data_IF_967859028214
#
_entry.id   IF_967859028214
#
_cell.length_a   1.000
_cell.length_b   1.000
_cell.length_c   1.000
_cell.angle_alpha   90.00
_cell.angle_beta   90.00
_cell.angle_gamma   90.00
#
_symmetry.space_group_name_H-M   'P 1'
#
loop_
_entity.id
_entity.type
_entity.pdbx_description
1 polymer ?
#
# COMPACT_ATOMS: atom_id res chain seq x y z
N UNK A 1 16.85 12.95 33.99
CA UNK A 1 16.15 13.54 32.30
C UNK A 1 14.95 13.73 32.43
N UNK A 2 14.98 15.39 31.89
CA UNK A 2 14.16 16.07 32.08
C UNK A 2 13.13 15.51 30.80
N UNK A 3 11.67 15.48 30.65
CA UNK A 3 10.47 14.39 30.24
C UNK A 3 10.50 15.95 29.33
N UNK A 4 10.39 15.60 28.12
CA UNK A 4 9.79 16.52 27.16
C UNK A 4 8.65 16.82 27.57
N UNK A 5 7.88 17.78 26.64
CA UNK A 5 7.01 18.72 26.28
C UNK A 5 5.75 17.68 26.01
N UNK A 6 5.77 16.94 24.93
CA UNK A 6 5.23 15.78 24.40
C UNK A 6 4.92 14.43 25.80
N UNK A 7 5.45 14.27 26.23
CA UNK A 7 5.94 13.00 27.09
C UNK A 7 4.83 13.31 28.88
N UNK A 8 5.32 14.87 28.66
CA UNK A 8 4.14 16.17 30.22
C UNK A 8 3.52 15.83 29.49
N UNK A 9 2.90 16.40 28.46
CA UNK A 9 1.02 16.43 27.92
C UNK A 9 0.32 15.27 27.95
N UNK A 10 1.18 14.34 27.44
CA UNK A 10 0.53 12.75 27.16
C UNK A 10 0.05 11.85 28.35
N UNK A 11 0.66 12.26 29.57
CA UNK A 11 1.19 11.26 30.64
C UNK A 11 0.16 10.66 30.97
N UNK A 12 -0.61 11.16 31.34
CA UNK A 12 -2.42 10.75 31.81
C UNK A 12 -2.58 9.82 31.41
N UNK A 13 -2.97 10.16 29.90
CA UNK A 13 -3.72 9.10 28.89
C UNK A 13 -2.86 7.61 28.48
N UNK A 14 -1.54 8.36 28.40
CA UNK A 14 -0.31 7.07 28.06
C UNK A 14 -0.48 5.93 29.64
N UNK A 15 -0.77 6.44 30.64
CA UNK A 15 -0.88 5.78 32.06
C UNK A 15 -2.58 4.82 31.84
N UNK A 16 -2.64 5.62 31.46
CA UNK A 16 -4.49 4.80 31.54
C UNK A 16 -4.65 3.85 30.66
N UNK A 17 -3.97 4.13 28.75
CA UNK A 17 -3.82 3.41 28.12
C UNK A 17 -2.92 2.06 28.11
N UNK A 18 -1.38 1.61 28.67
CA UNK A 18 -0.42 0.89 28.87
C UNK A 18 -0.92 -0.11 29.66
N UNK A 19 -2.05 -0.30 30.49
CA UNK A 19 -1.93 -1.35 31.36
C UNK A 19 -3.56 -2.66 30.61
N UNK A 20 -3.83 -1.66 29.37
CA UNK A 20 -4.88 -2.26 28.41
C UNK A 20 -3.99 -2.52 27.40
N UNK A 21 -3.02 -2.43 27.04
CA UNK A 21 -2.53 -2.56 25.23
C UNK A 21 -0.84 -3.07 25.63
N UNK A 22 -0.39 -2.63 26.23
CA UNK A 22 1.39 -2.35 26.64
C UNK A 22 1.78 -0.93 26.51
N UNK A 23 3.01 -0.45 26.21
CA UNK A 23 3.69 0.67 25.99
C UNK A 23 2.55 1.43 24.81
N UNK A 24 2.54 2.39 25.17
CA UNK A 24 2.13 3.70 24.45
C UNK A 24 2.99 4.72 24.42
N UNK A 25 3.55 5.38 22.96
CA UNK A 25 4.29 6.47 22.83
C UNK A 25 3.22 7.44 22.01
N UNK A 26 3.95 8.42 22.18
CA UNK A 26 3.52 9.97 21.48
C UNK A 26 4.20 10.53 21.12
N UNK A 27 3.89 11.15 19.70
CA UNK A 27 3.88 12.11 18.87
C UNK A 27 3.82 13.75 18.88
N UNK A 28 4.18 14.83 18.73
CA UNK A 28 3.30 15.92 18.56
C UNK A 28 2.95 15.94 16.98
N UNK A 29 1.39 16.35 16.74
CA UNK A 29 0.93 16.52 15.50
C UNK A 29 0.75 18.30 15.36
N UNK A 30 0.03 18.53 14.33
CA UNK A 30 0.10 20.25 14.25
C UNK A 30 -1.55 20.36 15.14
N UNK A 31 -1.97 19.89 15.78
CA UNK A 31 -2.90 20.58 16.40
C UNK A 31 -3.49 19.06 17.95
N UNK A 32 -2.46 18.75 18.33
CA UNK A 32 -1.99 18.01 19.31
C UNK A 32 -1.38 16.95 19.52
N UNK A 33 -1.60 15.57 20.21
CA UNK A 33 -0.36 14.34 19.76
C UNK A 33 -1.49 12.85 19.31
N UNK A 34 0.03 12.65 18.69
CA UNK A 34 -0.09 11.08 18.11
C UNK A 34 -0.31 10.40 19.08
N UNK A 35 -0.82 9.23 19.61
CA UNK A 35 -0.68 8.40 20.42
C UNK A 35 -0.63 6.99 19.59
N UNK A 36 0.52 6.06 19.71
CA UNK A 36 0.99 4.70 19.10
C UNK A 36 1.26 3.75 20.10
N UNK A 37 0.91 2.63 19.21
CA UNK A 37 1.54 1.29 19.77
C UNK A 37 2.14 0.38 18.82
N UNK A 38 3.88 0.46 19.50
CA UNK A 38 4.51 0.24 18.34
C UNK A 38 4.31 1.20 17.37
N UNK A 39 4.68 0.68 15.93
CA UNK A 39 4.56 1.18 14.73
C UNK A 39 2.94 2.20 14.42
N UNK A 40 2.39 1.76 14.94
CA UNK A 40 0.95 2.01 14.51
C UNK A 40 0.13 3.69 15.23
N UNK A 41 -0.36 4.40 14.94
CA UNK A 41 -1.03 5.27 15.31
C UNK A 41 -2.26 5.20 15.33
N UNK A 42 -2.65 4.85 16.70
CA UNK A 42 -3.84 4.64 16.69
C UNK A 42 -5.06 5.39 17.21
N UNK A 43 -4.69 6.52 17.70
CA UNK A 43 -5.54 7.41 18.55
C UNK A 43 -4.87 8.44 18.49
N UNK A 44 -5.65 9.83 18.79
CA UNK A 44 -4.99 10.88 18.94
C UNK A 44 -5.83 11.75 20.28
N UNK A 45 -4.45 12.60 21.24
CA UNK A 45 -5.06 13.51 22.32
C UNK A 45 -4.95 14.64 21.68
N UNK A 46 -6.09 15.56 22.20
CA UNK A 46 -6.55 17.36 21.70
C UNK A 46 -7.44 17.58 22.77
N UNK A 47 -7.08 18.78 23.45
CA UNK A 47 -7.57 19.17 24.34
C UNK A 47 -7.44 18.39 25.43
N UNK A 48 -6.71 17.26 26.17
CA UNK A 48 -6.59 16.37 27.08
C UNK A 48 -7.46 15.70 26.83
N UNK A 49 -8.61 15.63 25.46
CA UNK A 49 -9.37 14.41 25.33
C UNK A 49 -8.53 13.15 23.91
N UNK A 50 -9.14 12.30 24.41
CA UNK A 50 -8.34 10.94 23.71
C UNK A 50 -9.23 10.53 22.62
N UNK A 51 -9.36 10.59 21.10
CA UNK A 51 -9.94 10.39 20.21
C UNK A 51 -9.14 8.97 19.27
N UNK A 52 -10.11 7.80 19.46
CA UNK A 52 -9.70 6.13 18.85
C UNK A 52 -9.52 6.26 17.45
N UNK A 53 -8.87 5.93 16.85
CA UNK A 53 -9.17 5.42 15.20
C UNK A 53 -9.69 4.35 15.20
N UNK A 54 -11.10 4.80 14.45
CA UNK A 54 -12.19 3.49 13.86
C UNK A 54 -12.62 3.77 12.64
N UNK A 55 -12.83 2.68 11.93
CA UNK A 55 -13.72 2.52 10.73
C UNK A 55 -14.59 1.61 10.67
N UNK A 56 -14.98 1.42 9.73
CA UNK A 56 -16.19 0.69 8.94
C UNK A 56 -17.11 -0.21 10.22
N UNK A 57 -16.68 -1.33 10.58
CA UNK A 57 -17.88 -1.95 11.12
C UNK A 57 -17.22 -1.37 12.58
N UNK A 58 -16.31 -1.26 13.05
CA UNK A 58 -15.35 -0.45 14.43
C UNK A 58 -16.73 0.99 14.69
N UNK A 59 -16.09 1.69 13.50
CA UNK A 59 -16.96 2.95 13.55
C UNK A 59 -17.73 3.02 13.86
N UNK A 60 -18.42 2.03 13.24
CA UNK A 60 -20.72 1.93 12.92
C UNK A 60 -20.90 1.67 14.68
N UNK A 61 -20.34 0.25 15.69
CA UNK A 61 -20.12 -0.38 16.42
C UNK A 61 -19.88 1.29 17.62
N UNK A 62 -19.09 2.14 17.57
CA UNK A 62 -18.70 2.76 18.38
C UNK A 62 -19.85 3.97 18.29
N UNK A 63 -20.27 4.36 16.94
CA UNK A 63 -21.48 5.46 16.80
C UNK A 63 -23.10 4.71 17.24
N UNK A 64 -22.90 3.49 17.29
CA UNK A 64 -23.95 2.94 18.16
C UNK A 64 -24.37 2.40 19.48
N UNK A 65 -23.01 3.31 20.23
CA UNK A 65 -22.66 2.96 21.88
C UNK A 65 -22.42 5.14 21.83
N UNK A 66 -22.21 5.61 20.99
CA UNK A 66 -22.76 7.13 21.80
C UNK A 66 -21.37 8.28 21.61
N UNK A 67 -20.63 7.29 20.66
CA UNK A 67 -19.35 7.78 20.14
C UNK A 67 -19.54 8.87 19.91
N UNK A 68 -18.84 10.07 19.82
CA UNK A 68 -18.36 11.37 18.79
C UNK A 68 -17.17 11.60 17.68
N UNK A 69 -18.07 11.45 15.94
CA UNK A 69 -16.94 11.69 15.32
C UNK A 69 -15.87 12.64 15.55
N UNK A 70 -14.47 13.16 15.70
CA UNK A 70 -13.77 14.47 15.80
C UNK A 70 -13.94 15.14 14.46
N UNK A 71 -15.02 16.10 14.55
CA UNK A 71 -14.66 17.37 13.33
C UNK A 71 -13.60 18.36 12.89
N UNK A 72 -13.03 18.44 12.08
CA UNK A 72 -11.95 19.21 11.58
C UNK A 72 -13.02 20.45 11.13
N UNK A 73 -12.60 21.57 11.25
CA UNK A 73 -13.12 23.04 10.55
C UNK A 73 -11.94 23.41 9.79
N UNK A 74 -12.04 22.83 8.45
CA UNK A 74 -10.88 23.46 7.74
C UNK A 74 -11.70 24.83 7.74
N UNK A 75 -10.22 26.02 7.07
CA UNK A 75 -10.12 27.27 7.02
C UNK A 75 -11.22 27.75 6.14
N UNK A 76 -11.81 26.86 4.83
CA UNK A 76 -12.96 26.88 4.36
C UNK A 76 -14.14 26.55 4.81
N UNK A 77 -14.49 26.45 6.10
CA UNK A 77 -15.84 25.91 6.57
C UNK A 77 -16.56 24.68 6.02
N UNK A 78 -15.63 23.93 5.51
CA UNK A 78 -15.89 22.50 5.32
C UNK A 78 -15.43 21.34 6.16
N UNK A 79 -16.62 21.41 7.06
CA UNK A 79 -16.31 20.11 8.29
C UNK A 79 -16.02 18.48 7.43
N UNK A 80 -14.59 18.00 7.75
CA UNK A 80 -14.30 16.91 7.27
C UNK A 80 -14.79 16.05 8.17
N UNK A 81 -15.69 14.66 8.25
CA UNK A 81 -15.77 13.79 9.29
C UNK A 81 -14.34 12.94 9.36
N UNK A 82 -13.57 12.54 10.51
CA UNK A 82 -12.62 12.01 10.43
C UNK A 82 -13.21 10.40 11.04
N UNK A 83 -11.90 9.87 11.03
CA UNK A 83 -12.03 8.50 11.10
C UNK A 83 -11.61 8.34 13.07
N UNK A 84 -11.56 9.43 13.39
CA UNK A 84 -11.59 9.32 15.12
C UNK A 84 -12.19 9.62 16.12
N UNK A 85 -12.84 8.53 16.91
CA UNK A 85 -13.52 9.13 17.70
C UNK A 85 -13.75 9.43 19.17
N UNK A 86 -14.38 10.45 20.19
CA UNK A 86 -14.10 10.36 21.15
C UNK A 86 -15.09 9.21 22.00
N UNK A 87 -14.79 8.51 22.76
CA UNK A 87 -15.02 7.46 23.68
C UNK A 87 -16.29 7.70 24.61
N UNK A 88 -17.60 7.46 24.87
CA UNK A 88 -18.37 7.50 25.86
C UNK A 88 -17.65 6.87 27.55
N UNK A 89 -18.13 6.91 27.90
CA UNK A 89 -17.67 6.94 29.57
C UNK A 89 -18.00 5.23 29.91
N UNK A 90 -19.28 5.23 29.27
CA UNK A 90 -19.52 3.42 29.45
C UNK A 90 -19.01 2.37 29.03
N UNK A 91 -18.05 3.29 27.63
CA UNK A 91 -17.12 2.47 27.02
C UNK A 91 -15.76 2.50 28.01
N UNK A 92 -15.44 3.60 28.24
CA UNK A 92 -14.17 3.99 28.77
C UNK A 92 -13.93 3.08 30.47
N UNK A 93 -15.50 3.01 31.00
CA UNK A 93 -15.57 2.35 32.34
C UNK A 93 -15.35 0.95 32.19
N UNK A 94 -15.60 0.32 31.24
CA UNK A 94 -15.54 -0.96 31.19
C UNK A 94 -14.62 -1.89 30.77
N UNK A 95 -13.42 -1.88 31.44
CA UNK A 95 -12.06 -2.49 31.17
C UNK A 95 -11.67 -3.39 30.08
N UNK A 96 -12.58 -4.35 29.95
CA UNK A 96 -12.48 -5.47 29.07
C UNK A 96 -13.00 -4.73 27.64
N UNK A 97 -13.98 -4.08 27.90
CA UNK A 97 -14.82 -3.22 26.43
C UNK A 97 -13.77 -2.45 25.93
N UNK A 98 -12.83 -1.29 26.70
CA UNK A 98 -12.10 -0.44 26.38
C UNK A 98 -10.59 -1.27 25.66
N UNK A 99 -10.03 -2.40 26.70
CA UNK A 99 -9.30 -2.91 25.64
C UNK A 99 -9.73 -3.42 24.06
N UNK A 100 -10.96 -4.23 24.23
CA UNK A 100 -11.19 -4.58 22.94
C UNK A 100 -11.58 -3.81 21.91
N UNK A 101 -12.02 -2.71 22.10
CA UNK A 101 -12.15 -1.94 21.19
C UNK A 101 -10.89 -0.92 20.77
N UNK A 102 -9.46 -0.92 21.13
CA UNK A 102 -8.40 -0.41 21.52
C UNK A 102 -7.93 -1.31 20.64
N UNK A 103 -8.06 -2.77 20.92
CA UNK A 103 -7.01 -3.88 19.99
C UNK A 103 -7.58 -3.87 18.69
N UNK A 104 -8.90 -3.75 18.52
CA UNK A 104 -9.91 -4.08 17.11
C UNK A 104 -9.03 -2.36 16.24
N UNK A 105 -8.79 -1.24 16.79
CA UNK A 105 -8.64 -0.32 16.39
C UNK A 105 -7.40 -0.63 15.33
N UNK A 106 -5.95 -1.32 16.30
CA UNK A 106 -4.97 -1.68 15.86
C UNK A 106 -4.21 -2.65 15.21
N UNK A 107 -5.10 -3.66 15.04
CA UNK A 107 -5.84 -4.74 14.06
C UNK A 107 -5.90 -4.10 12.87
N UNK A 108 -7.26 -2.78 12.79
CA UNK A 108 -7.52 -2.73 11.75
C UNK A 108 -6.39 -1.92 10.75
N UNK A 109 -5.42 -1.04 11.45
CA UNK A 109 -4.72 -0.15 10.98
C UNK A 109 -3.28 -1.30 10.83
N UNK A 110 -2.81 -2.19 10.97
CA UNK A 110 -2.07 -3.50 10.67
C UNK A 110 -2.45 -4.14 9.40
N UNK A 111 -4.13 -4.35 9.46
CA UNK A 111 -4.66 -4.57 8.37
C UNK A 111 -4.38 -4.08 6.78
N UNK A 112 -5.17 -2.70 7.26
CA UNK A 112 -4.92 -1.77 6.22
C UNK A 112 -3.11 -1.68 5.98
N UNK A 113 -2.22 -1.24 6.80
CA UNK A 113 -1.00 -1.33 5.92
C UNK A 113 -0.22 -2.38 5.13
N UNK A 114 -1.00 -3.54 5.74
CA UNK A 114 -0.43 -4.60 4.74
C UNK A 114 -1.20 -4.84 3.95
N UNK A 115 -2.35 -4.31 3.82
CA UNK A 115 -3.07 -4.32 2.29
C UNK A 115 -2.39 -3.41 1.50
N UNK A 116 -2.24 -2.65 1.47
CA UNK A 116 -1.64 -1.07 0.92
C UNK A 116 0.02 -1.66 0.28
N UNK A 117 0.36 -2.10 1.61
CA UNK A 117 1.62 -2.74 0.80
C UNK A 117 1.54 -4.08 0.16
N UNK A 118 0.83 -4.59 0.08
CA UNK A 118 0.50 -5.94 -0.89
C UNK A 118 -0.09 -5.37 -2.50
N UNK A 119 -0.90 -4.10 -2.30
CA UNK A 119 -1.17 -3.50 -3.33
C UNK A 119 0.06 -2.76 -4.02
N UNK A 120 0.41 -2.18 -3.23
CA UNK A 120 1.87 -1.77 -3.98
C UNK A 120 2.64 -2.55 -4.25
N UNK A 121 2.93 -3.93 -3.92
CA UNK A 121 4.05 -4.77 -4.15
C UNK A 121 3.42 -5.54 -5.80
N UNK A 122 2.08 -5.23 -5.82
CA UNK A 122 0.96 -5.99 -7.16
C UNK A 122 1.11 -5.28 -8.13
N UNK A 123 1.92 -3.73 -7.97
CA UNK A 123 2.40 -2.55 -9.25
C UNK A 123 3.29 -3.05 -10.30
N UNK A 124 3.31 -2.85 -11.49
CA UNK A 124 3.88 -3.54 -12.30
C UNK A 124 5.35 -2.86 -12.01
N UNK A 125 5.16 -1.46 -11.82
CA UNK A 125 6.19 -0.38 -11.65
C UNK A 125 7.30 -0.92 -10.62
N UNK A 126 7.35 -1.89 -9.96
CA UNK A 126 8.25 -2.48 -8.72
C UNK A 126 8.34 -3.23 -9.34
N UNK A 127 8.10 -4.11 -10.12
CA UNK A 127 8.96 -4.96 -11.19
C UNK A 127 10.28 -4.56 -11.48
N UNK A 128 11.54 -5.14 -11.23
CA UNK A 128 12.98 -5.21 -11.67
C UNK A 128 12.90 -4.08 -12.98
N UNK A 129 13.42 -4.04 -13.69
CA UNK A 129 13.86 -2.80 -14.95
C UNK A 129 12.33 -2.05 -15.67
N UNK A 130 10.94 -2.31 -14.59
CA UNK A 130 10.24 -1.77 -15.35
C UNK A 130 9.55 -0.53 -14.20
N UNK A 131 8.97 0.20 -14.97
CA UNK A 131 8.85 1.62 -14.43
C UNK A 131 7.59 2.37 -15.00
N UNK A 132 6.88 3.20 -14.15
CA UNK A 132 5.27 3.90 -14.73
C UNK A 132 4.72 3.72 -16.04
N UNK A 133 6.15 4.18 -17.04
CA UNK A 133 6.13 3.66 -18.47
C UNK A 133 5.65 2.65 -18.81
N UNK A 134 6.48 1.22 -18.25
CA UNK A 134 5.71 0.06 -18.67
C UNK A 134 4.42 -0.59 -17.81
N UNK A 135 4.26 0.04 -16.83
CA UNK A 135 2.57 0.01 -16.03
C UNK A 135 1.58 0.54 -17.38
N UNK A 136 2.08 1.84 -17.95
CA UNK A 136 1.34 2.13 -18.91
C UNK A 136 0.84 1.60 -20.50
N UNK A 137 2.50 1.06 -20.43
CA UNK A 137 2.37 0.65 -22.18
C UNK A 137 1.90 -0.83 -21.68
N UNK A 138 1.51 -1.31 -20.67
CA UNK A 138 0.95 -2.98 -20.72
C UNK A 138 -0.51 -2.33 -20.30
N UNK A 139 -1.05 -1.52 -19.75
CA UNK A 139 -2.27 -1.03 -19.43
C UNK A 139 -3.22 -1.35 -20.63
N UNK A 140 -2.73 -0.89 -22.04
CA UNK A 140 -2.80 -0.68 -22.87
C UNK A 140 -3.37 -2.34 -23.75
N UNK A 141 -3.09 -3.19 -23.46
CA UNK A 141 -3.38 -4.77 -23.52
C UNK A 141 -3.38 -5.12 -22.23
N UNK A 142 -4.66 -4.73 -21.54
CA UNK A 142 -4.91 -5.13 -20.42
C UNK A 142 -4.60 -5.97 -19.49
N UNK A 143 -3.14 -5.58 -18.84
CA UNK A 143 -2.35 -6.18 -18.21
C UNK A 143 -2.27 -4.70 -17.30
N UNK A 144 -2.95 -5.21 -15.65
CA UNK A 144 -2.67 -4.06 -14.81
C UNK A 144 -1.95 -4.04 -13.53
N UNK A 145 -1.51 -5.41 -13.41
CA UNK A 145 -0.97 -5.59 -12.24
C UNK A 145 -0.41 -7.32 -12.36
N UNK A 146 0.63 -6.87 -11.82
CA UNK A 146 1.66 -8.45 -11.31
C UNK A 146 1.68 -9.67 -11.74
N UNK A 147 0.07 -10.06 -11.28
CA UNK A 147 -0.41 -11.30 -10.99
C UNK A 147 -0.97 -11.53 -12.21
N UNK A 148 -1.42 -10.84 -13.56
CA UNK A 148 -2.07 -10.19 -14.53
C UNK A 148 -0.61 -10.76 -15.28
N UNK A 149 0.49 -10.08 -14.79
CA UNK A 149 0.96 -9.97 -15.99
C UNK A 149 2.08 -11.59 -16.10
N UNK A 150 2.06 -12.07 -14.95
CA UNK A 150 2.93 -13.29 -14.85
C UNK A 150 1.93 -14.16 -15.48
N UNK A 151 0.82 -14.10 -15.37
CA UNK A 151 -0.14 -15.04 -15.99
C UNK A 151 -0.39 -15.09 -17.74
N UNK A 152 0.12 -13.60 -18.09
CA UNK A 152 0.36 -13.45 -19.32
C UNK A 152 1.53 -14.31 -20.00
N UNK A 153 2.49 -13.76 -19.45
CA UNK A 153 3.77 -13.55 -19.82
C UNK A 153 4.49 -12.48 -20.67
N UNK A 154 5.61 -12.60 -20.57
CA UNK A 154 6.50 -11.43 -21.73
C UNK A 154 5.89 -11.74 -22.80
N UNK A 155 6.44 -12.71 -23.64
CA UNK A 155 5.96 -13.51 -24.98
C UNK A 155 4.67 -12.57 -25.73
N UNK A 156 3.86 -12.67 -24.72
CA UNK A 156 2.50 -12.58 -24.91
C UNK A 156 1.89 -11.65 -24.40
N UNK A 157 2.35 -10.54 -23.87
CA UNK A 157 2.73 -9.48 -23.32
C UNK A 157 3.03 -8.80 -24.72
N UNK A 158 4.05 -9.27 -24.54
CA UNK A 158 5.08 -8.17 -26.31
C UNK A 158 4.24 -8.47 -27.48
N UNK A 159 3.59 -10.00 -27.81
CA UNK A 159 3.14 -10.11 -28.75
C UNK A 159 1.47 -9.05 -29.22
N UNK A 160 0.98 -8.96 -27.95
CA UNK A 160 -0.89 -8.38 -27.68
C UNK A 160 0.18 -6.57 -28.37
N UNK A 161 1.23 -5.93 -27.27
CA UNK A 161 1.46 -4.67 -27.94
C UNK A 161 1.42 -4.63 -29.50
N UNK A 162 1.93 -5.63 -30.03
CA UNK A 162 2.93 -5.29 -31.67
C UNK A 162 1.25 -5.69 -32.14
N UNK A 163 0.40 -6.49 -31.66
CA UNK A 163 -0.96 -6.85 -32.57
C UNK A 163 -1.61 -5.28 -32.52
N UNK A 164 -1.50 -4.07 -31.66
CA UNK A 164 -2.02 -3.53 -31.48
C UNK A 164 -1.34 -1.88 -32.01
N UNK A 165 -0.38 -2.82 -33.28
CA UNK A 165 0.67 -1.48 -33.95
C UNK A 165 1.49 -0.62 -32.95
N UNK A 166 1.42 -1.06 -31.81
CA UNK A 166 2.67 -0.09 -30.59
C UNK A 166 3.58 -0.27 -31.37
N UNK A 167 4.85 0.44 -31.34
CA UNK A 167 6.11 0.48 -31.77
C UNK A 167 6.82 0.39 -30.47
N UNK A 168 6.98 -1.22 -30.06
CA UNK A 168 8.01 -1.40 -29.04
C UNK A 168 9.48 -1.96 -29.64
N UNK A 169 10.61 -1.67 -28.90
CA UNK A 169 11.65 -2.35 -29.54
C UNK A 169 12.33 -3.70 -29.22
N UNK A 170 13.14 -4.46 -29.46
CA UNK A 170 13.39 -6.07 -28.65
C UNK A 170 14.34 -5.51 -27.11
N UNK A 171 14.69 -4.00 -26.44
CA UNK A 171 14.77 -3.71 -25.19
C UNK A 171 13.94 -3.93 -24.42
N UNK A 172 12.53 -3.08 -24.64
CA UNK A 172 11.06 -3.79 -24.21
C UNK A 172 11.26 -4.87 -23.49
N UNK A 173 11.43 -6.20 -25.06
CA UNK A 173 11.12 -7.48 -24.60
C UNK A 173 11.79 -8.25 -23.27
N UNK A 174 13.49 -7.28 -23.69
CA UNK A 174 14.31 -8.00 -22.36
C UNK A 174 13.99 -7.18 -21.24
N UNK A 175 13.37 -6.22 -21.12
CA UNK A 175 12.94 -5.31 -19.92
C UNK A 175 11.88 -5.78 -19.21
N UNK A 176 10.44 -6.77 -20.27
CA UNK A 176 9.77 -7.52 -19.34
C UNK A 176 10.09 -8.90 -19.37
N UNK A 177 10.58 -9.46 -20.31
CA UNK A 177 11.30 -10.96 -19.40
C UNK A 177 12.50 -11.20 -18.23
N UNK A 178 13.29 -10.00 -18.33
CA UNK A 178 14.18 -10.27 -17.00
C UNK A 178 13.21 -9.76 -15.68
N UNK A 179 12.23 -8.99 -16.06
CA UNK A 179 11.45 -8.42 -14.52
C UNK A 179 10.37 -9.84 -14.27
N UNK A 180 9.77 -10.95 -15.15
CA UNK A 180 9.50 -11.76 -14.55
C UNK A 180 10.01 -12.90 -13.60
N UNK A 181 12.03 -13.09 -14.09
CA UNK A 181 12.50 -13.47 -13.72
C UNK A 181 12.87 -12.85 -12.34
N UNK A 182 12.84 -11.96 -11.84
CA UNK A 182 13.26 -10.92 -10.97
C UNK A 182 14.31 -10.53 -10.88
N UNK A 183 15.39 -10.60 -12.13
CA UNK A 183 16.62 -10.56 -12.31
C UNK A 183 16.26 -8.75 -13.36
N UNK A 184 18.40 -8.26 -13.04
CA UNK A 184 18.40 -7.06 -14.42
C UNK A 184 18.10 -7.69 -15.76
N UNK A 185 17.51 -6.56 -16.63
CA UNK A 185 17.75 -7.07 -17.85
C UNK A 185 19.35 -7.20 -18.64
N UNK A 186 20.26 -6.49 -18.17
CA UNK A 186 21.49 -6.35 -18.05
C UNK A 186 22.49 -7.88 -17.88
N UNK A 187 21.57 -8.41 -16.79
CA UNK A 187 22.47 -9.90 -16.61
C UNK A 187 22.07 -10.72 -17.20
N UNK A 188 21.38 -10.74 -18.04
CA UNK A 188 21.04 -12.00 -19.27
C UNK A 188 21.79 -12.22 -20.22
N UNK A 189 22.41 -13.37 -20.08
CA UNK A 189 23.51 -14.00 -21.01
C UNK A 189 22.92 -14.34 -22.66
N UNK A 190 23.79 -14.25 -23.40
CA UNK A 190 23.48 -14.02 -24.68
C UNK A 190 23.02 -15.36 -25.15
N UNK A 191 23.07 -16.70 -24.06
CA UNK A 191 22.38 -18.01 -24.61
C UNK A 191 21.02 -17.54 -23.85
N UNK A 192 21.02 -17.15 -22.65
CA UNK A 192 19.50 -16.90 -22.63
C UNK A 192 18.40 -15.81 -23.49
N UNK A 193 19.02 -15.24 -23.89
CA UNK A 193 18.61 -14.04 -24.95
C UNK A 193 18.34 -14.57 -26.31
N UNK A 194 19.00 -15.62 -26.79
CA UNK A 194 19.10 -16.27 -27.98
C UNK A 194 17.59 -17.22 -27.98
N UNK A 195 17.78 -18.14 -26.92
CA UNK A 195 16.44 -18.62 -26.35
C UNK A 195 15.24 -18.20 -26.01
N UNK A 196 15.17 -16.84 -25.75
CA UNK A 196 13.71 -16.53 -25.26
C UNK A 196 13.96 -15.56 -26.62
N UNK A 197 14.35 -14.97 -27.46
CA UNK A 197 14.34 -14.72 -29.16
C UNK A 197 13.47 -15.58 -29.54
N UNK A 198 14.21 -16.60 -29.79
CA UNK A 198 13.36 -17.94 -30.24
C UNK A 198 12.16 -18.04 -29.92
N UNK A 199 11.67 -18.18 -29.26
CA UNK A 199 10.49 -18.38 -28.52
C UNK A 199 9.69 -17.00 -29.07
N UNK A 200 9.83 -16.05 -28.93
CA UNK A 200 9.13 -14.97 -29.20
C UNK A 200 8.92 -15.01 -30.75
N UNK A 201 9.99 -15.40 -31.30
CA UNK A 201 9.46 -15.15 -32.93
C UNK A 201 8.76 -16.54 -33.44
N UNK A 202 8.62 -17.12 -32.52
CA UNK A 202 7.87 -18.74 -32.63
C UNK A 202 6.68 -17.71 -32.81
N UNK A 203 6.41 -17.40 -31.35
CA UNK A 203 4.75 -16.49 -31.56
C UNK A 203 4.33 -15.43 -32.01
N UNK A 204 5.28 -14.59 -32.33
CA UNK A 204 5.16 -13.51 -33.52
C UNK A 204 4.38 -14.07 -34.67
N UNK A 205 5.49 -15.22 -35.39
CA UNK A 205 4.74 -15.68 -36.49
C UNK A 205 3.72 -16.57 -35.85
N UNK A 206 3.55 -17.25 -35.62
CA UNK A 206 1.67 -17.81 -34.99
C UNK A 206 0.65 -16.51 -35.06
N UNK A 207 0.85 -15.34 -34.75
CA UNK A 207 0.41 -14.43 -34.60
C UNK A 207 0.17 -13.62 -35.97
N UNK A 208 0.67 -13.95 -37.09
CA UNK A 208 0.86 -12.92 -38.01
C UNK A 208 1.73 -11.76 -38.63
N UNK A 209 2.56 -11.88 -37.48
CA UNK A 209 3.25 -10.63 -37.31
C UNK A 209 4.79 -11.10 -38.04
N UNK A 210 5.55 -10.21 -38.42
CA UNK A 210 7.10 -9.94 -38.79
C UNK A 210 7.82 -10.87 -37.24
N UNK A 211 9.10 -11.06 -37.81
CA UNK A 211 9.82 -11.86 -37.24
C UNK A 211 11.04 -10.61 -36.60
N UNK A 212 11.73 -11.26 -35.91
CA UNK A 212 12.91 -10.16 -35.18
C UNK A 212 13.74 -10.94 -35.90
N UNK A 213 15.10 -9.73 -36.48
CA UNK A 213 16.09 -10.52 -37.01
C UNK A 213 17.12 -10.30 -36.07
N UNK A 214 17.84 -11.53 -35.66
CA UNK A 214 18.98 -12.10 -34.64
C UNK A 214 20.55 -10.71 -34.88
N UNK A 215 20.61 -9.91 -35.80
CA UNK A 215 21.41 -9.42 -35.98
C UNK A 215 21.85 -8.70 -35.07
N UNK A 216 21.16 -7.96 -34.20
CA UNK A 216 21.20 -7.33 -32.84
C UNK A 216 21.92 -7.78 -31.60
N UNK A 217 22.44 -8.79 -31.58
CA UNK A 217 22.61 -9.58 -30.60
C UNK A 217 24.00 -9.45 -29.89
N UNK A 218 25.01 -8.48 -30.50
CA UNK A 218 26.10 -8.26 -30.78
C UNK A 218 26.31 -6.86 -30.14
#
# INVERSE_FOLDING_TARGET
MSMSITEKNTLEIRMQLSPLIGEVTAKPLFTGYGLYYQKHMFGMCQQDIFYLRAKDKLALFLERHGAVAWESIDSRKRSTISNYYQLPKRITQNALLYQKVIRQSIRQIEEEKLAKKLEKLNQIKQLPNLSIKYERLLAKVEIYDVKTFKTVGAINAYVRLKKLGISVNLETFWSLYASLQDRNAKTLTDKEKRVALSALNIALANAGLRQIKGENLL
#
